data_IF_062465691588
#
_entry.id   IF_062465691588
#
_cell.length_a   1.000
_cell.length_b   1.000
_cell.length_c   1.000
_cell.angle_alpha   90.00
_cell.angle_beta   90.00
_cell.angle_gamma   90.00
#
_symmetry.space_group_name_H-M   'P 1'
#
loop_
_entity.id
_entity.type
_entity.pdbx_description
1 polymer ?
#
# COMPACT_ATOMS: atom_id res chain seq x y z
N UNK A 1 0.89 -7.42 8.01
CA UNK A 1 1.00 -6.45 7.45
C UNK A 1 2.45 -5.67 8.52
N UNK A 2 2.58 -5.89 9.34
CA UNK A 2 4.15 -5.42 10.19
C UNK A 2 5.05 -5.70 9.78
N UNK A 3 5.33 -6.61 9.12
CA UNK A 3 6.29 -7.39 8.01
C UNK A 3 6.68 -5.97 7.08
N UNK A 4 5.78 -5.69 6.61
CA UNK A 4 5.71 -4.82 5.24
C UNK A 4 6.09 -3.46 5.75
N UNK A 5 5.25 -3.27 7.35
CA UNK A 5 5.19 -1.83 7.84
C UNK A 5 7.23 -1.73 8.16
N UNK A 6 7.62 -2.50 9.08
CA UNK A 6 8.77 -2.60 9.35
C UNK A 6 9.56 -2.08 8.29
N UNK A 7 9.78 -2.79 7.51
CA UNK A 7 10.49 -3.23 6.13
C UNK A 7 10.47 -1.16 5.30
N UNK A 8 8.79 -1.06 5.14
CA UNK A 8 9.17 0.71 4.85
C UNK A 8 9.38 1.55 5.46
N UNK A 9 9.18 1.33 7.08
CA UNK A 9 10.26 2.10 8.12
C UNK A 9 11.87 2.28 7.67
N UNK A 10 12.32 1.26 7.95
CA UNK A 10 14.17 0.90 7.77
C UNK A 10 14.17 1.49 6.38
N UNK A 11 13.08 1.64 5.64
CA UNK A 11 13.73 1.59 4.17
C UNK A 11 13.63 3.67 3.94
N UNK A 12 13.17 4.38 5.18
CA UNK A 12 13.27 5.71 5.40
C UNK A 12 14.33 6.06 6.54
N UNK A 13 14.13 4.77 7.32
CA UNK A 13 15.18 5.24 8.46
C UNK A 13 15.94 3.94 9.09
N UNK A 14 17.01 3.72 8.80
CA UNK A 14 17.42 2.46 9.20
C UNK A 14 18.15 2.66 10.62
N UNK A 15 18.01 3.71 11.45
CA UNK A 15 18.00 3.95 12.68
C UNK A 15 17.33 4.08 13.83
N UNK A 16 15.58 3.70 13.22
CA UNK A 16 14.94 3.78 13.93
C UNK A 16 14.50 2.68 14.71
N UNK A 17 13.88 2.91 15.87
CA UNK A 17 13.37 1.91 17.27
C UNK A 17 12.16 1.74 17.26
N UNK A 18 11.56 2.07 16.65
CA UNK A 18 9.78 1.93 16.13
C UNK A 18 9.85 1.37 14.59
N UNK A 19 8.82 0.63 14.52
CA UNK A 19 8.26 0.02 13.68
C UNK A 19 6.74 0.42 13.16
N UNK A 20 6.33 1.15 13.99
CA UNK A 20 4.63 1.78 13.98
C UNK A 20 5.26 2.75 12.59
N UNK A 21 4.65 2.63 11.40
CA UNK A 21 5.04 3.87 10.20
C UNK A 21 4.03 5.20 10.57
N UNK A 22 2.90 5.00 11.33
CA UNK A 22 2.63 6.64 11.87
C UNK A 22 3.69 7.10 13.13
N UNK A 23 4.11 6.53 13.97
CA UNK A 23 5.04 6.72 14.94
C UNK A 23 6.03 7.22 14.05
N UNK A 24 7.00 6.23 13.49
CA UNK A 24 8.20 7.01 12.37
C UNK A 24 7.90 7.81 12.03
N UNK A 25 7.03 8.22 11.26
CA UNK A 25 6.66 9.38 10.42
C UNK A 25 6.43 10.25 11.72
N UNK A 26 5.79 10.59 12.35
CA UNK A 26 5.81 11.72 13.45
C UNK A 26 7.51 11.73 13.94
N UNK A 27 8.43 10.76 14.03
CA UNK A 27 9.69 11.31 14.32
C UNK A 27 10.29 11.58 13.00
N UNK A 28 10.27 11.31 12.29
CA UNK A 28 10.62 11.39 11.06
C UNK A 28 10.90 13.29 10.73
N UNK A 29 9.53 13.76 10.62
CA UNK A 29 9.00 14.84 10.68
C UNK A 29 9.55 16.14 12.39
N UNK A 30 9.15 15.98 12.95
CA UNK A 30 8.97 16.45 14.65
C UNK A 30 10.81 16.50 14.70
N UNK A 31 11.26 15.35 14.96
CA UNK A 31 12.77 14.52 15.65
C UNK A 31 14.18 15.29 14.20
N UNK A 32 13.55 14.88 13.19
CA UNK A 32 14.57 14.27 11.66
C UNK A 32 14.77 15.72 10.96
N UNK A 33 13.49 16.45 11.34
CA UNK A 33 13.29 17.54 9.84
C UNK A 33 13.64 17.30 9.20
N UNK A 34 12.85 16.18 8.62
CA UNK A 34 12.79 15.85 7.43
C UNK A 34 11.20 16.47 6.32
N UNK A 35 11.41 16.67 5.23
CA UNK A 35 10.05 17.89 4.76
C UNK A 35 9.12 16.67 4.22
N UNK A 36 7.96 16.80 5.00
CA UNK A 36 6.38 16.14 4.72
C UNK A 36 6.30 15.39 3.82
N UNK A 37 6.89 15.71 2.10
CA UNK A 37 6.23 15.27 0.76
C UNK A 37 7.35 14.31 0.52
N UNK A 38 8.29 14.13 1.79
CA UNK A 38 9.47 12.39 1.28
C UNK A 38 9.05 11.68 2.24
N UNK A 39 8.03 11.85 3.36
CA UNK A 39 7.76 11.18 4.06
C UNK A 39 6.25 10.35 3.33
N UNK A 40 6.24 9.46 2.34
CA UNK A 40 4.94 9.54 2.14
C UNK A 40 4.08 8.83 2.55
N UNK A 41 4.03 7.14 2.96
CA UNK A 41 3.01 6.19 3.23
C UNK A 41 2.44 6.21 4.80
N UNK A 42 0.97 7.13 4.80
CA UNK A 42 0.61 6.90 5.96
C UNK A 42 0.31 5.00 6.56
N UNK A 43 -0.18 5.07 7.60
CA UNK A 43 -0.34 3.01 7.21
C UNK A 43 -1.59 2.68 6.37
N UNK A 44 -2.47 3.82 6.43
CA UNK A 44 -3.70 3.32 5.69
C UNK A 44 -3.30 3.18 4.44
N UNK A 45 -2.72 4.13 3.68
CA UNK A 45 -2.10 4.13 2.41
C UNK A 45 -1.16 2.91 1.85
N UNK A 46 -0.36 2.73 2.82
CA UNK A 46 0.43 1.65 2.97
C UNK A 46 -0.35 0.37 2.51
N UNK A 47 -1.33 -0.41 3.13
CA UNK A 47 -2.43 -1.30 3.25
C UNK A 47 -3.02 -1.00 2.02
N UNK A 48 -3.93 -0.42 1.52
CA UNK A 48 -4.53 0.23 0.58
C UNK A 48 -3.62 -0.50 -0.82
N UNK A 49 -2.33 0.31 -1.01
CA UNK A 49 -1.58 0.10 -1.89
C UNK A 49 -0.97 -1.24 -1.85
N UNK A 50 -0.96 -2.22 -0.61
CA UNK A 50 -0.63 -3.32 -0.60
C UNK A 50 -1.49 -3.92 -0.79
N UNK A 51 -2.90 -4.17 -0.82
CA UNK A 51 -3.97 -4.68 -1.08
C UNK A 51 -4.04 -4.43 -2.96
N UNK A 52 -3.74 -3.22 -3.47
CA UNK A 52 -3.75 -3.09 -5.00
C UNK A 52 -2.60 -3.81 -5.72
N UNK A 53 -1.60 -3.72 -5.01
CA UNK A 53 -0.26 -4.92 -5.34
C UNK A 53 -0.21 -6.00 -5.45
N UNK A 54 -1.12 -6.52 -4.21
CA UNK A 54 -0.94 -7.96 -4.20
C UNK A 54 -2.64 -8.28 -5.14
N UNK A 55 -3.43 -7.78 -5.45
CA UNK A 55 -4.12 -7.89 -6.68
C UNK A 55 -3.84 -8.04 -7.69
N UNK A 56 -3.08 -6.61 -8.30
CA UNK A 56 -2.40 -6.81 -9.64
C UNK A 56 -1.56 -8.22 -9.59
N UNK A 57 -0.53 -8.11 -8.90
CA UNK A 57 0.73 -9.01 -8.76
C UNK A 57 0.28 -10.53 -8.77
N UNK A 58 -0.59 -11.15 -7.26
CA UNK A 58 -0.77 -12.33 -7.46
C UNK A 58 -1.95 -12.43 -7.98
N UNK A 59 -2.91 -11.95 -7.94
CA UNK A 59 -4.53 -12.21 -8.31
C UNK A 59 -4.88 -12.41 -10.13
N UNK A 60 -4.41 -11.16 -10.20
CA UNK A 60 -4.31 -10.80 -11.96
C UNK A 60 -3.02 -11.56 -12.79
N UNK A 61 -1.57 -11.08 -12.44
CA UNK A 61 -0.20 -11.58 -12.75
C UNK A 61 -0.32 -13.04 -12.43
N UNK A 62 -0.18 -13.29 -10.81
CA UNK A 62 -0.06 -14.36 -11.11
C UNK A 62 -0.63 -15.86 -11.63
N UNK A 63 -1.69 -15.63 -12.22
CA UNK A 63 -2.79 -16.58 -12.85
C UNK A 63 -2.89 -16.30 -14.40
N UNK A 64 -1.65 -15.35 -15.17
CA UNK A 64 -1.25 -15.46 -16.37
C UNK A 64 -1.37 -16.47 -17.04
N UNK A 65 -0.83 -17.43 -16.70
CA UNK A 65 -1.05 -19.08 -17.42
C UNK A 65 -1.96 -19.95 -16.94
N UNK A 66 -2.86 -19.56 -16.16
CA UNK A 66 -3.60 -20.00 -15.73
C UNK A 66 -5.22 -19.79 -16.83
N UNK A 67 -5.60 -21.22 -17.40
CA UNK A 67 -6.56 -20.96 -18.22
C UNK A 67 -7.91 -20.15 -18.15
N UNK A 68 -8.01 -21.19 -16.65
CA UNK A 68 -9.35 -20.24 -15.94
C UNK A 68 -9.09 -19.99 -14.52
N UNK A 69 -9.26 -18.48 -14.44
CA UNK A 69 -8.61 -17.60 -13.75
C UNK A 69 -9.68 -17.22 -12.44
N UNK A 70 -9.72 -17.26 -11.19
CA UNK A 70 -10.73 -17.10 -10.51
C UNK A 70 -10.24 -16.06 -9.86
N UNK A 71 -10.40 -14.24 -10.27
CA UNK A 71 -10.37 -13.68 -9.98
C UNK A 71 -11.55 -13.19 -8.44
N UNK A 72 -10.81 -12.68 -7.68
CA UNK A 72 -11.67 -11.85 -6.35
C UNK A 72 -12.47 -10.61 -7.03
N UNK A 73 -13.36 -10.16 -6.19
CA UNK A 73 -14.20 -9.43 -6.71
C UNK A 73 -13.42 -7.71 -6.46
N UNK A 74 -13.08 -6.88 -7.06
CA UNK A 74 -11.82 -5.48 -7.26
C UNK A 74 -12.20 -5.10 -5.94
N UNK A 75 -13.60 -4.96 -5.86
CA UNK A 75 -14.15 -3.80 -4.67
C UNK A 75 -13.62 -4.32 -3.30
N UNK A 76 -13.16 -5.84 -3.11
CA UNK A 76 -12.42 -6.05 -1.98
C UNK A 76 -10.80 -5.75 -1.81
N UNK A 77 -10.62 -5.11 -2.79
CA UNK A 77 -9.41 -5.05 -2.98
C UNK A 77 -9.10 -3.33 -3.40
N UNK A 78 -9.27 -2.52 -2.74
CA UNK A 78 -9.05 -1.07 -3.08
C UNK A 78 -9.59 -0.54 -4.56
N UNK A 79 -10.39 -1.43 -5.41
CA UNK A 79 -10.74 -0.38 -6.67
C UNK A 79 -12.34 0.11 -6.62
N UNK A 80 -12.00 1.09 -7.18
CA UNK A 80 -13.67 1.78 -7.51
C UNK A 80 -14.11 1.70 -8.39
N UNK A 81 -15.77 1.69 -8.77
CA UNK A 81 -15.86 2.17 -10.32
C UNK A 81 -15.83 3.56 -10.21
N UNK A 82 -15.44 4.04 -11.63
CA UNK A 82 -15.15 5.56 -12.48
C UNK A 82 -17.03 5.79 -12.03
N UNK A 83 -17.78 5.00 -12.72
CA UNK A 83 -19.49 5.27 -13.51
C UNK A 83 -19.94 4.34 -12.54
N UNK A 84 -21.52 4.41 -12.80
CA UNK A 84 -22.27 3.45 -13.45
C UNK A 84 -22.24 2.67 -13.90
N UNK A 85 -22.01 2.25 -15.19
CA UNK A 85 -21.37 1.44 -16.05
C UNK A 85 -20.19 0.90 -15.94
N UNK A 86 -19.76 1.59 -15.05
CA UNK A 86 -18.11 1.83 -15.02
C UNK A 86 -17.12 0.61 -14.92
N UNK A 87 -15.80 1.25 -15.59
CA UNK A 87 -14.75 0.38 -15.02
C UNK A 87 -14.12 0.23 -13.85
N UNK A 88 -13.26 -0.85 -13.31
CA UNK A 88 -12.78 -0.44 -11.91
C UNK A 88 -11.23 -0.20 -12.24
N UNK A 89 -11.42 1.56 -11.45
CA UNK A 89 -9.87 2.30 -10.99
C UNK A 89 -9.47 1.84 -9.77
N UNK A 90 -8.25 2.33 -9.79
CA UNK A 90 -7.51 1.64 -8.43
C UNK A 90 -8.15 3.07 -7.51
N UNK A 91 -8.16 2.80 -6.43
CA UNK A 91 -8.60 3.60 -5.31
C UNK A 91 -6.74 4.57 -4.78
N UNK A 92 -6.43 5.60 -5.42
CA UNK A 92 -5.17 6.24 -5.34
C UNK A 92 -5.45 6.83 -3.76
N UNK A 93 -4.96 6.51 -2.71
CA UNK A 93 -4.95 7.31 -1.57
C UNK A 93 -3.42 7.57 -0.88
#
# INVERSE_FOLDING_TARGET
MELIEAFVVVMYDRTTTTFDINESRLELFARKQRQYDTIRPTRAALLDHTKLATYRGGHVWGQAVTHDQHLPSPGDWEWVKENADGMWIPNWT
#
